data_IF_572338418190
#
_entry.id   IF_572338418190
#
_cell.length_a   1.000
_cell.length_b   1.000
_cell.length_c   1.000
_cell.angle_alpha   90.00
_cell.angle_beta   90.00
_cell.angle_gamma   90.00
#
_symmetry.space_group_name_H-M   'P 1'
#
loop_
_entity.id
_entity.type
_entity.pdbx_description
1 polymer ?
#
# COMPACT_ATOMS: atom_id res chain seq x y z
N UNK A 1 17.91 12.96 -11.84
CA UNK A 1 17.83 12.16 -10.67
C UNK A 1 15.97 11.62 -10.77
N UNK A 2 15.22 10.15 -10.97
CA UNK A 2 14.59 9.71 -10.52
C UNK A 2 14.53 9.85 -9.00
N UNK A 3 13.33 10.53 -8.43
CA UNK A 3 13.17 10.62 -7.21
C UNK A 3 12.32 9.12 -6.70
N UNK A 4 12.43 8.22 -6.24
CA UNK A 4 11.28 7.00 -5.48
C UNK A 4 11.15 7.73 -3.99
N UNK A 5 10.03 7.18 -3.78
CA UNK A 5 9.02 7.94 -3.32
C UNK A 5 8.43 6.48 -2.40
N UNK A 6 8.82 5.92 -0.79
CA UNK A 6 8.65 4.65 -0.60
C UNK A 6 7.57 4.59 0.18
N UNK A 7 6.05 3.45 0.42
CA UNK A 7 5.61 3.44 0.97
C UNK A 7 4.87 2.70 1.95
N UNK A 8 4.14 2.77 2.78
CA UNK A 8 3.91 1.78 3.99
C UNK A 8 2.74 1.08 3.44
N UNK A 9 2.55 -0.05 2.94
CA UNK A 9 1.64 -1.14 2.69
C UNK A 9 1.02 -2.03 3.38
N UNK A 10 -0.18 -1.84 3.69
CA UNK A 10 -0.57 -3.37 4.28
C UNK A 10 -0.72 -4.70 3.43
N UNK A 11 -1.24 -6.20 4.04
CA UNK A 11 -1.27 -7.51 3.52
C UNK A 11 -1.95 -6.91 2.31
N UNK A 12 -3.42 -6.44 2.73
CA UNK A 12 -4.32 -6.37 1.99
C UNK A 12 -4.42 -5.11 0.82
N UNK A 13 -4.18 -4.27 0.88
CA UNK A 13 -3.45 -3.41 -0.40
C UNK A 13 -2.71 -3.98 -0.94
N UNK A 14 -1.85 -4.71 -0.43
CA UNK A 14 -0.34 -5.59 -1.46
C UNK A 14 -0.64 -6.33 -2.01
N UNK A 15 -2.11 -7.20 -2.12
CA UNK A 15 -2.65 -7.82 -2.96
C UNK A 15 -2.85 -6.92 -3.72
N UNK A 16 -3.91 -6.26 -3.52
CA UNK A 16 -4.66 -5.37 -4.89
C UNK A 16 -3.21 -5.00 -5.93
N UNK A 17 -2.42 -4.26 -5.42
CA UNK A 17 -1.27 -3.73 -6.27
C UNK A 17 -0.66 -4.16 -6.93
N UNK A 18 0.02 -5.37 -6.12
CA UNK A 18 0.41 -7.24 -7.04
C UNK A 18 -0.90 -7.49 -7.88
N UNK A 19 -1.90 -7.62 -7.74
CA UNK A 19 -2.36 -8.73 -8.63
C UNK A 19 -3.84 -7.86 -9.27
N UNK A 20 -3.90 -6.82 -9.13
CA UNK A 20 -4.90 -5.91 -9.02
C UNK A 20 -6.56 -6.40 -8.94
N UNK A 21 -6.48 -7.11 -7.76
CA UNK A 21 -7.58 -7.81 -6.64
C UNK A 21 -8.27 -7.22 -5.93
N UNK A 22 -9.50 -6.71 -6.24
CA UNK A 22 -9.76 -5.70 -5.02
C UNK A 22 -10.88 -6.59 -4.01
N UNK A 23 -11.13 -7.83 -4.14
CA UNK A 23 -12.18 -8.87 -3.61
C UNK A 23 -11.98 -8.70 -1.95
N UNK A 24 -11.08 -8.70 -1.79
CA UNK A 24 -10.80 -8.36 0.14
C UNK A 24 -11.15 -6.74 0.69
N UNK A 25 -11.17 -5.71 -0.34
CA UNK A 25 -10.92 -4.32 -0.30
C UNK A 25 -12.89 -4.02 0.20
N UNK A 26 -12.84 -3.69 1.77
CA UNK A 26 -14.06 -2.94 2.73
C UNK A 26 -14.76 -1.98 1.14
N UNK A 27 -15.75 -2.02 1.40
CA UNK A 27 -16.29 -0.69 0.40
C UNK A 27 -15.86 0.90 0.52
N UNK A 28 -15.73 0.64 2.01
CA UNK A 28 -15.58 2.50 2.58
C UNK A 28 -14.19 2.76 2.01
N UNK A 29 -13.10 1.73 2.25
CA UNK A 29 -11.64 1.95 1.37
C UNK A 29 -11.61 1.61 0.32
N UNK A 30 -12.38 1.26 -0.57
CA UNK A 30 -12.30 0.76 -1.85
C UNK A 30 -11.98 2.20 -2.61
N UNK A 31 -12.53 3.29 -2.52
CA UNK A 31 -12.22 4.69 -3.56
C UNK A 31 -11.03 4.64 -3.30
N UNK A 32 -9.99 4.98 -1.98
CA UNK A 32 -8.42 5.45 -1.38
C UNK A 32 -7.78 4.42 -2.52
N UNK A 33 -8.02 3.13 -2.14
CA UNK A 33 -6.98 2.04 -2.88
C UNK A 33 -7.45 1.89 -4.24
N UNK A 34 -8.43 2.73 -4.63
CA UNK A 34 -8.48 2.69 -6.35
C UNK A 34 -7.54 3.77 -6.32
N UNK A 35 -7.79 5.22 -6.44
CA UNK A 35 -6.91 6.26 -6.68
C UNK A 35 -5.51 5.99 -6.20
N UNK A 36 -5.24 5.48 -5.32
CA UNK A 36 -3.55 5.01 -5.01
C UNK A 36 -3.03 4.22 -5.83
N UNK A 37 -3.72 2.88 -6.47
CA UNK A 37 -3.04 2.03 -7.03
C UNK A 37 -3.26 2.43 -8.48
N UNK A 38 -4.43 3.06 -9.14
CA UNK A 38 -4.31 4.15 -10.60
C UNK A 38 -3.35 5.21 -10.60
N UNK A 39 -2.68 5.92 -9.23
CA UNK A 39 -1.88 7.05 -9.72
C UNK A 39 -0.24 6.40 -10.15
N UNK A 40 -0.25 5.14 -9.74
CA UNK A 40 1.30 4.68 -9.63
C UNK A 40 1.56 3.53 -10.06
N UNK A 41 3.10 3.71 -11.31
CA UNK A 41 3.34 2.65 -11.31
C UNK A 41 4.47 2.06 -9.57
N UNK A 42 4.29 0.88 -9.33
CA UNK A 42 4.48 0.41 -7.69
C UNK A 42 5.57 -0.85 -7.86
N UNK A 43 6.46 -0.88 -7.37
CA UNK A 43 7.52 -2.13 -7.65
C UNK A 43 7.74 -2.31 -5.49
N UNK A 44 7.63 -3.48 -5.20
CA UNK A 44 7.62 -4.00 -3.83
C UNK A 44 8.92 -4.00 -3.66
N UNK A 45 9.50 -3.37 -2.60
CA UNK A 45 10.86 -3.63 -2.40
C UNK A 45 11.01 -4.07 -1.00
N UNK A 46 10.64 -4.28 -0.37
CA UNK A 46 10.61 -4.94 0.96
C UNK A 46 9.19 -5.15 1.96
N UNK A 47 10.00 -5.50 3.62
CA UNK A 47 8.83 -5.68 4.61
C UNK A 47 9.06 -4.50 4.93
N UNK A 48 7.63 -3.85 6.07
CA UNK A 48 7.66 -2.61 6.63
C UNK A 48 7.79 -3.40 8.16
N UNK A 49 8.62 -3.22 9.33
CA UNK A 49 8.61 -3.28 10.73
C UNK A 49 8.55 -2.08 11.37
N UNK A 50 7.19 -1.93 11.27
CA UNK A 50 6.69 -1.02 12.50
C UNK A 50 7.00 -1.24 13.73
N UNK A 51 7.59 -0.12 15.09
CA UNK A 51 7.09 -0.39 15.72
C UNK A 51 5.83 -0.41 16.52
N UNK A 52 5.18 -1.27 16.78
CA UNK A 52 3.08 -0.72 16.86
C UNK A 52 2.20 -0.61 15.90
N UNK A 53 1.67 0.32 16.20
CA UNK A 53 0.46 0.72 15.57
C UNK A 53 1.33 1.31 14.02
N UNK A 54 0.54 1.74 12.89
CA UNK A 54 1.08 2.30 11.77
C UNK A 54 0.07 2.29 10.98
N UNK A 55 -0.26 3.31 9.81
CA UNK A 55 -1.17 3.65 8.93
C UNK A 55 -0.94 2.93 7.56
N UNK A 56 -1.81 2.43 6.50
CA UNK A 56 -1.54 2.01 5.39
C UNK A 56 -1.58 3.27 4.40
N UNK A 57 -0.81 3.60 3.99
CA UNK A 57 -0.57 4.35 2.79
C UNK A 57 -1.63 4.69 1.95
N UNK A 58 -2.17 3.48 1.56
CA UNK A 58 -3.43 2.94 0.34
C UNK A 58 -4.56 3.05 0.93
N UNK A 59 -4.89 2.48 1.49
CA UNK A 59 -6.13 2.49 2.54
C UNK A 59 -6.73 3.39 3.90
N UNK A 60 -5.87 4.41 4.17
CA UNK A 60 -5.68 5.11 5.77
C UNK A 60 -5.74 4.19 6.96
N UNK A 61 -6.31 2.86 7.09
CA UNK A 61 -6.55 1.72 8.04
C UNK A 61 -5.22 1.74 8.69
N UNK A 62 -5.39 2.42 10.05
CA UNK A 62 -4.85 1.57 10.92
C UNK A 62 -4.68 0.15 11.10
N UNK A 63 -2.89 -0.48 11.37
CA UNK A 63 -2.64 -1.65 11.11
C UNK A 63 -1.66 -1.64 12.84
N UNK A 64 -1.53 -3.19 12.75
CA UNK A 64 -0.48 -3.21 13.45
C UNK A 64 0.40 -4.74 13.33
N UNK A 65 1.66 -4.47 13.56
CA UNK A 65 2.41 -5.65 12.78
C UNK A 65 3.50 -5.32 11.75
N UNK A 66 3.85 -6.06 10.97
CA UNK A 66 4.54 -6.05 9.72
C UNK A 66 3.50 -5.92 8.34
N UNK A 67 4.11 -5.09 7.53
CA UNK A 67 3.45 -4.58 6.05
C UNK A 67 4.72 -4.78 5.36
N UNK A 68 4.47 -4.34 4.33
CA UNK A 68 5.12 -4.05 2.71
C UNK A 68 5.68 -2.17 2.30
N UNK A 69 6.99 -2.33 1.89
CA UNK A 69 7.38 -1.57 1.20
C UNK A 69 6.90 -1.79 -0.25
N UNK A 70 6.25 -0.30 -0.58
CA UNK A 70 6.36 0.00 -2.04
C UNK A 70 7.16 1.06 -2.47
N UNK A 71 8.04 0.71 -3.61
CA UNK A 71 8.70 1.91 -4.29
C UNK A 71 7.86 2.65 -5.30
N UNK A 72 7.90 3.76 -5.16
CA UNK A 72 7.01 4.36 -6.74
C UNK A 72 8.14 5.50 -7.40
N UNK A 73 7.85 5.27 -8.73
CA UNK A 73 8.84 6.42 -9.44
C UNK A 73 7.90 7.83 -9.92
N UNK A 74 8.23 8.82 -9.47
CA UNK A 74 7.34 10.09 -9.52
C UNK A 74 7.93 10.52 -11.24
#
# INVERSE_FOLDING_TARGET
MLTTTEYAICDTCAVVLVNDDYSGIDSEDLANVEAFASAHLVTHTGEYDPAGYWTCEACESVQIGTGHIFEMEA
#
